data_IF_250984953242
#
_entry.id   IF_250984953242
#
_cell.length_a   1.000
_cell.length_b   1.000
_cell.length_c   1.000
_cell.angle_alpha   90.00
_cell.angle_beta   90.00
_cell.angle_gamma   90.00
#
_symmetry.space_group_name_H-M   'P 1'
#
loop_
_entity.id
_entity.type
_entity.pdbx_description
1 polymer ?
#
# COMPACT_ATOMS: atom_id res chain seq x y z
N UNK A 1 2.14 4.79 -8.71
CA UNK A 1 1.77 6.39 -7.99
C UNK A 1 -0.07 6.32 -8.20
N UNK A 2 -0.46 5.81 -9.70
CA UNK A 2 -2.00 5.99 -9.49
C UNK A 2 -2.39 5.33 -8.57
N UNK A 3 -2.11 4.00 -8.20
CA UNK A 3 -2.80 3.12 -7.24
C UNK A 3 -3.20 4.25 -6.02
N UNK A 4 -1.28 4.98 -5.65
CA UNK A 4 -1.52 5.41 -4.34
C UNK A 4 -2.44 6.74 -4.47
N UNK A 5 -2.76 7.46 -5.37
CA UNK A 5 -4.14 8.09 -5.08
C UNK A 5 -5.59 7.91 -5.48
N UNK A 6 -5.21 6.52 -5.98
CA UNK A 6 -6.84 6.03 -6.24
C UNK A 6 -6.91 5.41 -4.40
N UNK A 7 -6.32 4.88 -4.10
CA UNK A 7 -6.39 4.70 -2.29
C UNK A 7 -6.70 5.75 -1.91
N UNK A 8 -6.18 6.68 -1.52
CA UNK A 8 -6.63 8.04 -0.95
C UNK A 8 -8.09 8.45 -1.25
N UNK A 9 -8.34 8.26 -2.40
CA UNK A 9 -9.95 9.02 -3.06
C UNK A 9 -10.63 7.88 -2.31
N UNK A 10 -10.35 6.67 -2.48
CA UNK A 10 -11.55 5.45 -1.62
C UNK A 10 -11.43 5.73 -0.34
N UNK A 11 -10.24 6.63 0.19
CA UNK A 11 -10.47 6.52 1.68
C UNK A 11 -11.54 7.79 1.85
N UNK A 12 -11.12 8.50 1.30
CA UNK A 12 -12.03 9.69 1.91
C UNK A 12 -13.20 9.75 0.97
N UNK A 13 -13.52 9.21 0.02
CA UNK A 13 -14.87 8.41 -0.34
C UNK A 13 -15.92 7.07 0.40
N UNK A 14 -14.73 7.02 1.35
CA UNK A 14 -15.28 5.67 2.37
C UNK A 14 -16.25 6.84 3.87
N UNK A 15 -14.84 7.45 4.17
CA UNK A 15 -14.78 8.58 5.78
C UNK A 15 -14.89 9.22 4.65
N UNK A 16 -16.43 10.06 4.03
CA UNK A 16 -16.46 11.41 4.44
C UNK A 16 -17.19 12.33 5.11
N UNK A 17 -16.96 13.41 5.72
CA UNK A 17 -17.59 14.10 6.81
C UNK A 17 -18.57 15.38 6.09
N UNK A 18 -19.75 14.60 6.95
CA UNK A 18 -20.48 15.96 6.55
C UNK A 18 -20.83 16.63 8.40
N UNK A 19 -20.67 18.39 8.08
CA UNK A 19 -21.13 19.02 9.34
C UNK A 19 -22.34 19.27 9.67
N UNK A 20 -23.32 19.04 10.75
CA UNK A 20 -23.73 19.40 11.58
C UNK A 20 -24.81 20.48 10.94
N UNK A 21 -26.47 20.22 10.76
CA UNK A 21 -27.15 21.64 9.74
C UNK A 21 -26.82 22.59 11.07
N UNK A 22 -26.49 24.06 10.27
CA UNK A 22 -25.96 25.39 10.85
C UNK A 22 -24.91 25.33 11.62
N UNK A 23 -24.22 24.39 11.71
CA UNK A 23 -23.19 24.48 12.01
C UNK A 23 -23.08 24.52 13.61
N UNK A 24 -24.19 23.71 14.42
CA UNK A 24 -23.74 23.51 15.49
C UNK A 24 -24.59 22.39 15.81
N UNK A 25 -23.33 21.32 16.48
CA UNK A 25 -23.15 19.68 16.70
C UNK A 25 -22.57 19.30 16.33
N UNK A 26 -22.53 17.52 16.66
CA UNK A 26 -21.66 16.94 15.86
C UNK A 26 -21.70 16.25 14.74
N UNK A 27 -21.15 16.60 13.67
CA UNK A 27 -21.36 16.26 12.19
C UNK A 27 -21.17 14.85 12.41
N UNK A 28 -21.11 13.97 10.82
CA UNK A 28 -21.48 12.72 10.71
C UNK A 28 -20.74 12.48 9.87
N UNK A 29 -19.57 11.21 10.31
CA UNK A 29 -18.70 10.79 8.88
C UNK A 29 -20.04 9.78 7.98
N UNK A 30 -19.72 9.33 6.66
CA UNK A 30 -20.38 8.94 5.63
C UNK A 30 -19.84 8.28 4.34
N UNK A 31 -20.05 7.09 4.15
CA UNK A 31 -19.53 6.52 2.70
C UNK A 31 -20.55 7.82 1.39
N UNK A 32 -19.33 8.07 0.70
CA UNK A 32 -19.98 8.63 -0.10
C UNK A 32 -20.34 8.73 -1.82
N UNK A 33 -21.14 7.83 -1.91
CA UNK A 33 -21.00 6.94 -3.22
C UNK A 33 -20.70 7.67 -4.37
N UNK A 34 -21.26 9.14 -4.41
CA UNK A 34 -21.02 9.76 -5.70
C UNK A 34 -19.91 10.04 -6.19
N UNK A 35 -19.09 10.62 -4.84
CA UNK A 35 -17.74 10.70 -5.05
C UNK A 35 -16.79 9.49 -5.70
N UNK A 36 -16.93 8.33 -4.83
CA UNK A 36 -16.65 6.88 -5.51
C UNK A 36 -17.21 7.07 -7.26
N UNK A 37 -18.20 7.15 -7.42
CA UNK A 37 -18.75 6.88 -8.72
C UNK A 37 -17.98 8.16 -9.59
N UNK A 38 -18.16 9.18 -9.36
CA UNK A 38 -17.20 10.02 -9.80
C UNK A 38 -15.80 9.83 -9.82
N UNK A 39 -15.27 9.37 -9.22
CA UNK A 39 -13.60 8.83 -9.58
C UNK A 39 -13.51 7.55 -10.12
N UNK A 40 -14.21 6.66 -9.72
CA UNK A 40 -13.82 5.13 -10.83
C UNK A 40 -15.31 4.56 -11.26
N UNK A 41 -16.19 5.41 -11.71
CA UNK A 41 -17.46 4.28 -12.88
C UNK A 41 -16.69 4.97 -14.03
N UNK A 42 -17.63 4.52 -14.56
CA UNK A 42 -17.28 5.09 -16.51
C UNK A 42 -18.09 6.33 -16.95
N UNK A 43 -18.95 6.59 -16.18
CA UNK A 43 -19.70 7.82 -16.95
C UNK A 43 -19.05 8.87 -17.30
N UNK A 44 -18.12 9.60 -16.26
CA UNK A 44 -17.62 10.37 -16.38
C UNK A 44 -15.95 10.61 -17.45
N UNK A 45 -15.44 9.00 -16.90
CA UNK A 45 -14.11 9.05 -17.62
C UNK A 45 -14.06 7.18 -17.93
N UNK A 46 -13.59 6.59 -18.54
CA UNK A 46 -13.28 4.96 -19.03
C UNK A 46 -12.03 4.75 -18.24
N UNK A 47 -11.53 5.72 -17.69
CA UNK A 47 -10.32 5.39 -16.59
C UNK A 47 -10.16 4.72 -14.82
N UNK A 48 -12.12 4.98 -14.75
CA UNK A 48 -12.20 4.75 -12.99
C UNK A 48 -11.87 3.23 -13.09
N UNK A 49 -12.05 2.05 -14.13
CA UNK A 49 -11.87 0.86 -13.67
C UNK A 49 -10.24 0.47 -13.50
N UNK A 50 -9.58 1.41 -15.09
CA UNK A 50 -8.00 1.35 -14.74
C UNK A 50 -6.94 1.64 -13.76
N UNK A 51 -7.90 2.88 -12.43
CA UNK A 51 -7.33 3.17 -11.36
C UNK A 51 -8.02 2.59 -10.65
N UNK A 52 -8.82 1.57 -10.33
CA UNK A 52 -9.28 0.61 -9.27
C UNK A 52 -7.95 -0.63 -9.34
N UNK A 53 -8.07 -1.04 -10.81
CA UNK A 53 -6.81 -2.18 -11.16
C UNK A 53 -5.49 -1.16 -10.39
N UNK A 54 -5.04 -0.32 -11.09
CA UNK A 54 -4.00 0.29 -10.03
C UNK A 54 -3.94 0.34 -8.60
N UNK A 55 -4.76 -0.06 -7.76
CA UNK A 55 -5.24 -0.34 -6.39
C UNK A 55 -4.07 -1.71 -6.64
N UNK A 56 -5.11 -2.35 -7.04
CA UNK A 56 -4.52 -4.06 -6.61
C UNK A 56 -3.29 -4.14 -6.96
N UNK A 57 -2.41 -3.45 -8.44
CA UNK A 57 -1.71 -3.92 -8.81
C UNK A 57 -0.46 -3.51 -7.57
N UNK A 58 -0.35 -2.47 -6.51
CA UNK A 58 0.48 -1.72 -5.61
C UNK A 58 0.16 -2.69 -4.73
N UNK A 59 -1.28 -3.11 -4.14
CA UNK A 59 -1.21 -3.95 -3.17
C UNK A 59 -0.79 -5.45 -3.30
N UNK A 60 -0.37 -6.15 -4.72
CA UNK A 60 0.25 -7.23 -4.67
C UNK A 60 1.81 -6.65 -4.78
N UNK A 61 1.94 -5.99 -5.22
CA UNK A 61 4.07 -5.08 -5.11
C UNK A 61 4.06 -5.51 -3.40
N UNK A 62 3.03 -5.05 -2.30
CA UNK A 62 3.88 -4.84 -1.59
C UNK A 62 3.85 -5.86 -1.05
N UNK A 63 2.56 -6.91 -1.05
CA UNK A 63 1.97 -8.31 -0.55
C UNK A 63 3.39 -9.01 -0.73
N UNK A 64 4.00 -8.89 -2.17
CA UNK A 64 5.28 -9.72 -2.66
C UNK A 64 6.34 -9.39 -1.50
N UNK A 65 6.48 -8.11 -1.64
CA UNK A 65 7.71 -7.33 -1.01
C UNK A 65 7.40 -8.27 0.39
N UNK A 66 6.48 -8.15 1.28
CA UNK A 66 6.34 -9.03 2.40
C UNK A 66 6.70 -10.26 2.62
N UNK A 67 5.94 -10.94 1.60
CA UNK A 67 6.50 -12.40 1.16
C UNK A 67 8.24 -12.53 1.42
N UNK A 68 8.85 -11.67 0.33
CA UNK A 68 10.08 -11.78 0.34
C UNK A 68 10.58 -11.41 1.68
N UNK A 69 10.32 -10.11 2.47
CA UNK A 69 10.86 -10.13 3.54
C UNK A 69 10.52 -11.20 4.48
N UNK A 70 9.67 -12.15 4.75
CA UNK A 70 8.92 -12.73 5.91
C UNK A 70 10.39 -13.40 6.75
N UNK A 71 11.43 -13.93 6.26
CA UNK A 71 12.41 -14.64 6.70
C UNK A 71 13.44 -13.28 8.32
N UNK A 72 13.29 -12.07 7.24
CA UNK A 72 13.56 -10.83 8.05
C UNK A 72 12.88 -10.66 9.52
N UNK A 73 11.83 -10.32 8.91
CA UNK A 73 10.72 -10.16 9.66
C UNK A 73 9.96 -10.65 10.82
N UNK A 74 10.76 -12.34 10.61
CA UNK A 74 10.58 -13.38 11.81
C UNK A 74 11.39 -13.43 12.22
N UNK A 75 12.74 -12.90 12.47
CA UNK A 75 13.57 -12.40 13.17
C UNK A 75 14.23 -11.08 14.00
N UNK A 76 13.12 -10.38 13.67
CA UNK A 76 12.48 -8.60 14.66
C UNK A 76 12.31 -9.02 15.65
N UNK A 77 12.44 -8.13 16.33
CA UNK A 77 12.11 -7.99 18.27
C UNK A 77 10.97 -7.21 18.56
N UNK A 78 10.28 -6.71 17.48
CA UNK A 78 9.66 -5.50 17.61
C UNK A 78 9.45 -4.88 18.92
N UNK A 79 11.10 -4.06 19.36
CA UNK A 79 11.32 -3.84 20.63
C UNK A 79 10.27 -2.46 21.40
N UNK A 80 9.50 -2.27 22.50
CA UNK A 80 8.97 -1.19 22.27
C UNK A 80 9.01 -0.90 23.92
N UNK A 81 9.59 -1.81 24.74
CA UNK A 81 9.84 -1.70 26.06
C UNK A 81 8.33 -2.69 26.84
N UNK A 82 7.83 -2.96 26.21
CA UNK A 82 6.21 -3.63 26.47
C UNK A 82 6.82 -5.18 26.59
N UNK A 83 7.05 -6.10 26.67
CA UNK A 83 7.01 -7.35 26.77
C UNK A 83 6.10 -8.40 25.94
N UNK A 84 4.61 -8.13 26.70
CA UNK A 84 3.23 -8.24 26.23
C UNK A 84 3.13 -8.22 24.98
N UNK A 85 3.06 -6.88 24.77
CA UNK A 85 3.07 -6.10 23.23
C UNK A 85 3.56 -7.18 22.42
N UNK A 86 5.07 -7.10 22.55
CA UNK A 86 5.77 -7.35 21.57
C UNK A 86 5.61 -8.92 21.39
N UNK A 87 5.74 -9.91 22.23
CA UNK A 87 4.98 -10.68 21.79
C UNK A 87 3.91 -11.20 20.86
N UNK A 88 2.95 -10.09 21.31
CA UNK A 88 1.44 -10.39 20.77
C UNK A 88 2.20 -9.90 19.13
N UNK A 89 2.91 -8.42 19.29
CA UNK A 89 2.93 -8.11 17.71
C UNK A 89 3.95 -9.46 17.18
N UNK A 90 4.74 -10.11 17.20
CA UNK A 90 5.66 -11.25 16.68
C UNK A 90 4.56 -12.33 16.35
N UNK A 91 3.87 -12.56 16.89
CA UNK A 91 2.73 -13.65 17.05
C UNK A 91 1.82 -13.01 15.53
N UNK A 92 1.30 -12.43 16.03
CA UNK A 92 0.29 -11.38 14.54
C UNK A 92 1.28 -11.18 13.17
N UNK A 93 2.11 -10.62 13.58
CA UNK A 93 3.74 -11.08 12.02
C UNK A 93 3.46 -12.25 11.45
N UNK A 94 3.96 -13.03 12.58
CA UNK A 94 3.58 -14.87 12.22
C UNK A 94 2.77 -15.25 11.49
N UNK A 95 1.50 -15.10 12.16
CA UNK A 95 -0.04 -15.32 11.18
C UNK A 95 -0.06 -14.66 10.33
N UNK A 96 0.37 -13.52 10.06
CA UNK A 96 -0.10 -12.76 8.94
C UNK A 96 0.81 -13.51 7.79
N UNK A 97 2.29 -14.00 7.71
CA UNK A 97 3.14 -14.27 6.77
C UNK A 97 3.13 -15.74 6.61
N UNK A 98 2.12 -16.67 7.79
CA UNK A 98 1.43 -18.35 7.20
C UNK A 98 -0.14 -17.96 6.44
N UNK A 99 -0.60 -17.03 6.61
CA UNK A 99 -1.63 -16.47 5.64
C UNK A 99 -0.97 -16.19 4.29
N UNK A 100 -0.19 -15.52 3.80
CA UNK A 100 0.28 -14.86 2.93
C UNK A 100 1.15 -15.99 2.27
N UNK A 101 1.66 -16.77 2.84
CA UNK A 101 2.67 -18.30 2.24
C UNK A 101 1.89 -19.17 1.52
N UNK A 102 -0.05 -19.40 1.86
CA UNK A 102 -1.11 -19.81 1.37
C UNK A 102 -1.59 -19.68 0.10
N UNK A 103 -0.99 -17.97 -0.32
CA UNK A 103 -0.90 -17.48 -1.79
C UNK A 103 -0.49 -17.59 -2.79
N UNK A 104 1.06 -18.03 -3.18
CA UNK A 104 2.43 -18.29 -3.62
C UNK A 104 2.16 -17.99 -5.16
N UNK A 105 1.34 -18.10 -5.90
CA UNK A 105 1.03 -17.43 -7.23
C UNK A 105 0.59 -16.29 -7.59
N UNK A 106 0.70 -14.92 -7.27
CA UNK A 106 -0.10 -13.84 -7.21
C UNK A 106 1.43 -12.80 -8.39
N UNK A 107 2.25 -13.08 -8.46
CA UNK A 107 3.18 -12.10 -8.62
C UNK A 107 4.84 -12.85 -9.81
N UNK A 108 4.87 -12.56 -10.75
CA UNK A 108 5.73 -13.44 -11.86
C UNK A 108 6.81 -12.11 -11.20
N UNK A 109 8.20 -12.01 -10.32
CA UNK A 109 8.69 -10.85 -10.57
C UNK A 109 9.82 -10.41 -11.88
N UNK A 110 9.79 -12.19 -12.72
CA UNK A 110 10.68 -11.57 -13.52
C UNK A 110 9.96 -10.97 -14.89
N UNK A 111 8.85 -10.76 -15.15
CA UNK A 111 8.36 -10.08 -15.45
C UNK A 111 8.51 -8.32 -15.56
N UNK A 112 8.77 -7.91 -14.27
CA UNK A 112 8.74 -6.57 -13.81
C UNK A 112 10.08 -6.16 -13.67
N UNK A 113 10.73 -7.01 -13.42
CA UNK A 113 12.48 -6.65 -13.07
C UNK A 113 13.23 -7.15 -14.35
N UNK A 114 12.88 -7.57 -15.81
CA UNK A 114 13.76 -8.25 -16.70
C UNK A 114 15.12 -7.16 -16.91
N UNK A 115 16.16 -7.43 -16.91
CA UNK A 115 17.19 -6.19 -17.40
C UNK A 115 18.27 -7.08 -17.10
N UNK A 116 19.31 -6.60 -18.18
CA UNK A 116 20.72 -6.72 -17.99
C UNK A 116 21.25 -5.79 -16.89
N UNK A 117 22.13 -6.87 -15.97
CA UNK A 117 22.54 -6.08 -14.66
C UNK A 117 22.60 -4.77 -14.30
N UNK A 118 23.26 -4.32 -15.32
CA UNK A 118 23.29 -2.39 -15.44
C UNK A 118 21.84 -1.87 -15.29
N UNK A 119 20.79 -2.39 -16.02
CA UNK A 119 19.93 -1.63 -16.69
C UNK A 119 19.21 -1.77 -15.58
N UNK A 120 19.22 -2.74 -14.38
CA UNK A 120 18.21 -3.07 -13.04
C UNK A 120 18.64 -2.28 -11.51
N UNK A 121 20.26 -2.15 -11.96
CA UNK A 121 20.96 -1.19 -11.25
C UNK A 121 20.55 0.61 -11.32
N UNK A 122 20.18 0.81 -12.55
CA UNK A 122 19.54 2.02 -12.76
C UNK A 122 18.59 2.52 -12.85
N UNK A 123 17.72 2.01 -12.73
CA UNK A 123 16.03 1.28 -12.87
C UNK A 123 16.19 1.69 -11.45
N UNK A 124 16.53 1.04 -10.43
CA UNK A 124 16.72 0.86 -8.73
C UNK A 124 16.84 2.27 -8.08
N UNK A 125 18.07 2.78 -8.79
CA UNK A 125 18.62 4.13 -8.55
C UNK A 125 17.58 5.33 -8.69
N UNK A 126 16.99 5.46 -10.48
CA UNK A 126 15.88 6.24 -10.73
C UNK A 126 14.87 6.04 -9.78
N UNK A 127 13.99 4.77 -9.20
CA UNK A 127 12.86 4.76 -8.38
C UNK A 127 13.26 5.26 -7.21
N UNK A 128 15.03 4.76 -6.40
CA UNK A 128 15.03 5.52 -5.20
C UNK A 128 15.26 7.36 -5.22
N UNK A 129 15.33 7.98 -6.06
CA UNK A 129 15.71 9.47 -6.58
C UNK A 129 14.49 9.73 -6.87
N UNK A 130 13.23 9.15 -7.55
CA UNK A 130 11.73 9.66 -7.77
C UNK A 130 10.74 9.27 -6.21
N UNK A 131 11.18 8.64 -5.56
CA UNK A 131 10.50 8.16 -4.20
C UNK A 131 11.08 8.91 -2.92
N UNK A 132 12.29 9.79 -3.06
CA UNK A 132 13.14 10.94 -2.58
C UNK A 132 12.12 12.26 -3.01
N UNK A 133 12.01 12.09 -4.41
CA UNK A 133 11.70 13.49 -4.21
C UNK A 133 10.31 13.68 -4.50
N UNK A 134 9.28 12.36 -4.65
CA UNK A 134 8.16 12.67 -3.97
C UNK A 134 8.13 12.97 -2.57
N UNK A 135 8.74 12.11 -1.58
CA UNK A 135 8.58 12.58 -0.01
C UNK A 135 9.13 14.05 -0.02
N UNK A 136 9.43 14.88 -0.85
CA UNK A 136 10.30 16.01 -0.36
C UNK A 136 8.98 17.06 -1.53
N UNK A 137 7.85 16.35 -2.29
CA UNK A 137 6.93 16.76 -2.72
C UNK A 137 5.54 17.34 -1.61
N UNK A 138 5.35 15.70 -0.79
CA UNK A 138 4.55 15.74 0.26
C UNK A 138 5.49 17.09 1.38
N UNK A 139 6.10 17.86 1.27
CA UNK A 139 6.38 18.54 1.91
C UNK A 139 6.00 19.90 1.90
N UNK A 140 4.84 19.94 0.77
CA UNK A 140 4.36 21.21 0.17
C UNK A 140 2.85 20.58 0.42
N UNK A 141 2.16 19.81 0.98
CA UNK A 141 0.84 19.74 1.38
C UNK A 141 0.67 20.36 2.95
N UNK A 142 -0.64 21.05 2.60
CA UNK A 142 -0.97 21.80 4.17
C UNK A 142 -1.67 21.28 4.78
N UNK A 143 -2.40 20.13 4.56
CA UNK A 143 -2.89 19.35 5.00
C UNK A 143 -2.80 18.19 6.04
N UNK A 144 -2.11 18.76 7.31
CA UNK A 144 -1.40 17.57 8.44
C UNK A 144 -1.33 16.46 7.84
N UNK A 145 -2.88 15.62 8.02
CA UNK A 145 -3.35 14.35 7.87
C UNK A 145 -2.41 13.81 6.08
N UNK A 146 -3.43 14.48 5.46
CA UNK A 146 -2.80 14.33 4.52
C UNK A 146 -1.18 14.01 3.88
N UNK A 147 -0.23 15.01 4.30
CA UNK A 147 0.86 15.14 4.42
C UNK A 147 1.82 13.71 4.94
N UNK A 148 1.41 13.48 6.33
CA UNK A 148 1.54 12.27 6.97
C UNK A 148 1.12 11.11 6.22
N UNK A 149 -0.18 10.89 6.11
CA UNK A 149 -0.51 9.36 5.30
C UNK A 149 0.34 9.77 3.59
N UNK A 150 0.35 11.09 3.10
CA UNK A 150 1.13 10.97 1.94
C UNK A 150 3.13 10.12 1.89
N UNK A 151 3.07 10.53 2.97
CA UNK A 151 4.54 10.62 3.55
C UNK A 151 4.88 9.03 3.67
N UNK A 152 4.08 8.57 4.44
CA UNK A 152 3.90 6.95 5.15
C UNK A 152 3.75 6.14 4.01
N UNK A 153 3.03 6.39 3.62
CA UNK A 153 2.63 5.17 1.84
C UNK A 153 4.08 5.30 1.13
N UNK A 154 4.00 6.67 0.63
CA UNK A 154 5.81 6.63 -0.43
C UNK A 154 6.64 6.12 0.50
N UNK A 155 7.01 6.10 1.36
CA UNK A 155 7.94 5.28 2.22
C UNK A 155 7.66 4.06 2.19
N UNK A 156 6.22 3.29 2.36
CA UNK A 156 6.02 2.03 2.75
C UNK A 156 6.38 1.58 1.15
N UNK A 157 5.61 1.86 -0.14
CA UNK A 157 6.21 1.70 -1.31
C UNK A 157 7.60 1.80 -1.79
N UNK A 158 8.07 2.59 -0.74
CA UNK A 158 9.74 2.48 -1.39
C UNK A 158 10.62 1.54 -0.79
N UNK A 159 9.83 1.26 0.27
CA UNK A 159 10.35 0.17 1.38
C UNK A 159 10.50 -0.90 0.24
N UNK A 160 9.10 -1.32 -0.03
CA UNK A 160 8.56 -2.42 -0.67
C UNK A 160 9.66 -2.73 -1.75
N UNK A 161 9.36 -2.04 -2.48
CA UNK A 161 10.50 -1.75 -3.96
C UNK A 161 11.93 -1.90 -3.31
N UNK A 162 12.91 -1.62 -2.05
CA UNK A 162 13.92 -1.81 -1.82
C UNK A 162 13.99 -3.33 -1.61
N UNK A 163 12.93 -3.97 -0.84
CA UNK A 163 13.25 -5.33 -0.66
C UNK A 163 12.83 -5.82 -2.08
N UNK A 164 12.31 -5.92 -3.39
CA UNK A 164 12.00 -6.70 -4.09
C UNK A 164 13.00 -6.65 -5.29
N UNK A 165 13.89 -5.14 -4.67
CA UNK A 165 15.37 -5.37 -5.58
C UNK A 165 16.72 -5.69 -4.88
N UNK A 166 16.66 -6.55 -3.27
CA UNK A 166 17.87 -7.03 -2.34
C UNK A 166 17.92 -8.32 -3.45
N UNK A 167 17.64 -8.92 -4.17
CA UNK A 167 18.20 -10.27 -4.44
C UNK A 167 18.61 -10.02 -6.41
N UNK A 168 18.86 -8.83 -6.72
CA UNK A 168 19.31 -8.40 -7.97
C UNK A 168 20.97 -8.55 -7.91
N UNK A 169 21.69 -9.58 -8.64
CA UNK A 169 22.80 -9.82 -9.02
C UNK A 169 23.70 -8.37 -8.60
N UNK A 170 23.61 -7.50 -8.83
CA UNK A 170 23.96 -6.20 -8.30
C UNK A 170 23.83 -5.35 -6.99
N UNK A 171 23.36 -6.25 -6.43
CA UNK A 171 22.75 -5.89 -4.87
C UNK A 171 23.88 -5.97 -3.74
N UNK A 172 24.34 -4.88 -3.16
CA UNK A 172 25.75 -4.76 -2.28
C UNK A 172 25.71 -5.87 -1.13
N UNK A 173 24.13 -7.09 -1.39
CA UNK A 173 23.97 -7.17 -0.29
C UNK A 173 24.24 -8.81 -0.27
N UNK A 174 24.21 -8.91 -1.84
CA UNK A 174 24.47 -10.45 -2.11
C UNK A 174 25.34 -11.29 -1.02
N UNK A 175 24.81 -12.44 -0.26
CA UNK A 175 25.72 -13.97 0.42
C UNK A 175 25.45 -14.84 -1.17
N UNK A 176 26.39 -15.98 -1.18
CA UNK A 176 26.22 -16.66 -2.02
C UNK A 176 25.38 -17.99 -1.99
N UNK A 177 24.48 -18.40 -0.98
CA UNK A 177 23.55 -19.08 -0.67
C UNK A 177 22.39 -18.54 -0.25
N UNK A 178 20.97 -19.26 -0.95
CA UNK A 178 19.31 -19.50 -1.30
C UNK A 178 18.64 -17.95 -1.21
N UNK A 179 17.34 -18.60 -1.99
CA UNK A 179 15.97 -17.41 -1.48
C UNK A 179 15.95 -16.72 -0.72
N UNK A 180 16.85 -15.91 -0.27
CA UNK A 180 16.69 -14.88 1.32
C UNK A 180 17.50 -13.94 1.20
N UNK A 181 16.78 -13.10 2.26
CA UNK A 181 17.30 -11.88 2.31
C UNK A 181 18.91 -11.69 2.55
N UNK A 182 20.05 -10.57 1.93
CA UNK A 182 21.22 -11.33 2.60
C UNK A 182 21.47 -10.16 3.56
N UNK A 183 22.63 -11.03 4.52
CA UNK A 183 23.50 -10.71 5.58
C UNK A 183 23.40 -9.23 5.92
N UNK A 184 23.66 -8.47 4.98
CA UNK A 184 24.05 -6.92 4.81
C UNK A 184 22.68 -6.00 5.14
N UNK A 185 21.37 -6.46 4.23
CA UNK A 185 20.18 -6.33 4.28
C UNK A 185 19.54 -5.92 5.85
N UNK A 186 19.28 -4.31 5.63
CA UNK A 186 18.68 -4.00 7.13
C UNK A 186 17.54 -3.15 6.54
N UNK A 187 16.33 -3.45 7.41
CA UNK A 187 15.20 -2.32 7.62
C UNK A 187 15.37 -1.37 8.79
N UNK A 188 14.93 -0.47 8.55
CA UNK A 188 14.96 0.37 9.90
C UNK A 188 13.54 0.30 10.79
N UNK A 189 13.27 0.49 11.79
CA UNK A 189 12.11 0.21 12.14
C UNK A 189 10.98 1.19 11.22
N UNK A 190 11.30 2.67 10.98
CA UNK A 190 10.31 3.04 10.17
C UNK A 190 10.14 2.91 8.78
N UNK A 191 11.20 1.55 8.07
CA UNK A 191 10.76 1.26 7.12
C UNK A 191 9.77 0.20 7.16
N UNK A 192 9.84 -0.76 8.39
CA UNK A 192 9.23 -1.63 8.42
C UNK A 192 7.85 -1.58 9.35
N UNK A 193 7.19 -0.13 9.81
CA UNK A 193 6.29 0.37 10.02
C UNK A 193 5.34 1.16 8.78
N UNK A 194 6.31 1.78 8.15
CA UNK A 194 5.94 1.97 7.15
C UNK A 194 5.65 1.47 5.98
N UNK A 195 6.03 0.25 6.07
CA UNK A 195 5.57 -0.95 4.89
C UNK A 195 4.16 -1.60 5.54
N UNK A 196 4.17 -1.97 6.55
CA UNK A 196 2.57 -2.27 7.22
C UNK A 196 2.25 -1.69 6.98
N UNK A 197 2.10 -0.13 7.65
CA UNK A 197 0.90 0.56 7.06
C UNK A 197 0.37 0.89 5.80
N UNK A 198 1.33 1.02 4.96
CA UNK A 198 1.13 1.12 3.56
C UNK A 198 0.09 0.14 2.81
N UNK A 199 0.63 -1.36 3.50
CA UNK A 199 0.35 -2.49 2.78
C UNK A 199 -1.40 -2.61 3.47
N UNK A 200 -1.47 -2.04 5.12
CA UNK A 200 -2.91 -2.24 5.33
C UNK A 200 -3.86 -0.82 4.92
N UNK A 201 -3.19 0.27 4.35
CA UNK A 201 -4.17 1.14 3.86
C UNK A 201 -4.50 0.57 1.77
N UNK A 202 -3.82 -0.24 1.51
CA UNK A 202 -4.53 -0.69 0.04
C UNK A 202 -5.38 -2.18 0.82
N UNK A 203 -5.06 -2.68 1.21
CA UNK A 203 -5.95 -3.61 1.87
C UNK A 203 -7.14 -3.22 2.21
N UNK A 204 -7.22 -1.85 3.16
CA UNK A 204 -8.35 -1.52 3.58
C UNK A 204 -9.19 -0.56 2.05
N UNK A 205 -8.61 0.27 1.52
CA UNK A 205 -9.38 0.13 0.18
C UNK A 205 -9.72 -0.60 -0.79
N UNK A 206 -8.69 -1.81 -0.76
CA UNK A 206 -9.61 -3.18 -1.37
C UNK A 206 -11.06 -3.42 -0.89
N UNK A 207 -10.97 -3.56 0.57
CA UNK A 207 -11.89 -3.87 1.42
C UNK A 207 -13.41 -2.97 1.23
N UNK A 208 -12.74 -1.58 1.51
CA UNK A 208 -13.88 -0.51 0.97
C UNK A 208 -14.73 -0.49 -0.44
N UNK A 209 -14.08 -1.31 -1.54
CA UNK A 209 -14.45 -1.21 -2.84
C UNK A 209 -15.35 -2.70 -2.85
N UNK A 210 -15.29 -3.20 -2.04
CA UNK A 210 -16.08 -4.12 -1.87
C UNK A 210 -17.48 -3.85 -0.70
N UNK A 211 -17.68 -3.08 -0.43
CA UNK A 211 -18.72 -2.30 0.39
C UNK A 211 -19.09 -1.14 -0.38
N UNK A 212 -19.06 -0.59 -1.46
CA UNK A 212 -19.37 0.11 -2.22
C UNK A 212 -20.25 -0.41 -3.46
N UNK A 213 -19.69 -1.82 -4.09
CA UNK A 213 -20.07 -2.11 -4.70
C UNK A 213 -21.76 -2.54 -4.59
N UNK A 214 -22.30 -3.66 -3.29
CA UNK A 214 -23.69 -2.83 -3.49
C UNK A 214 -24.73 -1.82 -3.03
N UNK A 215 -23.97 -0.95 -2.45
CA UNK A 215 -24.59 0.14 -2.48
C UNK A 215 -24.82 1.15 -3.82
N UNK A 216 -23.84 1.31 -4.44
CA UNK A 216 -24.02 1.38 -5.91
C UNK A 216 -24.94 0.96 -6.93
N UNK A 217 -25.07 -0.42 -7.28
CA UNK A 217 -25.49 -1.48 -7.74
C UNK A 217 -27.18 -1.64 -7.37
N UNK A 218 -26.93 -1.42 -5.76
CA UNK A 218 -28.87 -0.97 -5.16
C UNK A 218 -29.42 0.48 -5.13
N UNK A 219 -28.51 1.42 -6.13
CA UNK A 219 -29.39 2.58 -6.61
C UNK A 219 -29.58 2.60 -7.90
N UNK A 220 -28.66 1.62 -8.95
CA UNK A 220 -29.12 1.59 -10.26
C UNK A 220 -30.45 0.72 -10.52
N UNK A 221 -30.96 0.03 -9.08
CA UNK A 221 -31.97 -0.99 -9.62
C UNK A 221 -33.06 -0.11 -9.43
N UNK A 222 -33.26 0.51 -8.17
CA UNK A 222 -34.12 1.85 -7.96
C UNK A 222 -34.34 2.51 -8.38
N UNK A 223 -33.26 3.06 -9.51
CA UNK A 223 -33.15 4.49 -10.22
C UNK A 223 -34.19 3.80 -12.06
N UNK A 224 -34.31 2.36 -11.92
CA UNK A 224 -34.81 1.53 -12.97
C UNK A 224 -36.28 1.35 -12.76
N UNK A 225 -37.31 1.62 -11.33
CA UNK A 225 -38.54 1.90 -11.56
C UNK A 225 -39.18 2.89 -11.43
N UNK A 226 -38.71 4.07 -11.37
CA UNK A 226 -38.97 5.13 -11.62
C UNK A 226 -38.96 5.82 -13.25
#
# INVERSE_FOLDING_TARGET
MSGMHSAITISISSHNYKPAPHGFGSGTWFRNTKMFEKAFGTAISAEGPERLKNVYFVYLLELRALMKAAPYLQKELFFTGNEEEDRETRQLVEDLMEIIKTYPHQFDETEMFTGVESHARELREEFRQHFVNISRIMDCVECDKCRLWGKLQTHGMGTALKILFSDLPSSLFKSQESAMIPTNFQLTRNEVVALFQSFGRYASSIFEVEHFRPEIMGKNYRRTEL
#
